data_IF_855747771228
#
_entry.id   IF_855747771228
#
_cell.length_a   1.000
_cell.length_b   1.000
_cell.length_c   1.000
_cell.angle_alpha   90.00
_cell.angle_beta   90.00
_cell.angle_gamma   90.00
#
_symmetry.space_group_name_H-M   'P 1'
#
loop_
_entity.id
_entity.type
_entity.pdbx_description
1 polymer ?
#
# COMPACT_ATOMS: atom_id res chain seq x y z
N UNK A 1 4.44 11.25 -16.97
CA UNK A 1 5.12 9.46 -15.84
C UNK A 1 5.73 10.28 -14.74
N UNK A 2 5.21 9.61 -13.58
CA UNK A 2 5.62 9.61 -12.12
C UNK A 2 7.18 8.83 -12.01
N UNK A 3 8.32 9.11 -11.90
CA UNK A 3 9.26 8.58 -11.31
C UNK A 3 9.63 8.20 -10.29
N UNK A 4 9.25 8.70 -9.05
CA UNK A 4 9.66 8.03 -7.45
C UNK A 4 7.87 7.53 -6.82
N UNK A 5 7.73 6.22 -7.16
CA UNK A 5 6.62 5.84 -6.21
C UNK A 5 6.40 4.97 -5.10
N UNK A 6 5.88 5.35 -4.45
CA UNK A 6 5.58 4.25 -2.87
C UNK A 6 4.14 3.95 -3.62
N UNK A 7 4.31 2.00 -4.01
CA UNK A 7 3.40 0.99 -3.81
C UNK A 7 2.92 0.81 -2.56
N UNK A 8 1.85 0.68 -2.19
CA UNK A 8 1.53 0.11 -1.00
C UNK A 8 -0.09 -1.32 -1.31
N UNK A 9 0.38 -2.21 -0.92
CA UNK A 9 -0.34 -3.49 -1.25
C UNK A 9 -1.60 -3.93 0.20
N UNK A 10 -2.23 -3.80 0.34
CA UNK A 10 -3.58 -3.70 1.45
C UNK A 10 -3.99 -5.46 1.31
N UNK A 11 -3.57 -6.55 1.53
CA UNK A 11 -4.50 -7.60 1.59
C UNK A 11 -4.20 -8.25 2.77
N UNK A 12 -4.26 -9.56 3.08
CA UNK A 12 -3.94 -10.54 4.09
C UNK A 12 -3.15 -9.87 4.86
N UNK A 13 -2.07 -9.25 4.84
CA UNK A 13 -1.12 -8.30 5.93
C UNK A 13 -0.91 -7.00 4.64
N UNK A 14 0.04 -6.05 5.17
CA UNK A 14 0.00 -4.77 4.59
C UNK A 14 1.91 -4.76 4.18
N UNK A 15 2.29 -4.77 2.48
CA UNK A 15 3.65 -5.04 2.12
C UNK A 15 3.67 -3.35 1.49
N UNK A 16 4.82 -2.94 1.11
CA UNK A 16 5.23 -1.77 0.49
C UNK A 16 6.52 -1.93 -0.43
N UNK A 17 6.45 -0.98 -1.32
CA UNK A 17 7.31 -1.06 -2.23
C UNK A 17 7.70 0.12 -2.63
N UNK A 18 9.36 0.46 -2.85
CA UNK A 18 9.49 2.23 -3.61
C UNK A 18 10.31 1.51 -4.80
N UNK A 19 9.43 2.40 -5.71
CA UNK A 19 10.01 2.35 -7.16
C UNK A 19 10.51 3.88 -7.83
N UNK A 20 11.48 3.44 -8.12
CA UNK A 20 12.34 4.93 -8.86
C UNK A 20 12.64 4.18 -10.23
N UNK A 21 12.35 5.18 -11.08
CA UNK A 21 12.05 5.38 -12.66
C UNK A 21 12.01 4.06 -13.28
N UNK A 22 11.00 3.25 -12.41
CA UNK A 22 10.04 1.85 -13.05
C UNK A 22 10.92 0.68 -12.31
N UNK A 23 12.02 0.95 -11.41
CA UNK A 23 12.68 -0.20 -11.38
C UNK A 23 12.56 -0.45 -9.53
N UNK A 24 12.11 -1.35 -8.81
CA UNK A 24 12.10 -1.16 -7.56
C UNK A 24 13.38 -1.24 -6.62
N UNK A 25 13.65 -0.27 -5.28
CA UNK A 25 14.75 -0.17 -5.21
C UNK A 25 15.00 -0.73 -4.60
N UNK A 26 16.60 -1.12 -4.58
CA UNK A 26 16.65 -2.88 -3.81
C UNK A 26 16.82 -2.79 -2.39
N UNK A 27 16.77 -3.11 -1.68
CA UNK A 27 17.63 -3.32 0.11
C UNK A 27 17.46 -4.89 0.49
N UNK A 28 18.46 -4.29 1.84
CA UNK A 28 18.73 -5.64 2.55
C UNK A 28 17.56 -6.80 2.94
N UNK A 29 16.34 -5.83 3.48
CA UNK A 29 15.54 -6.53 3.77
C UNK A 29 14.19 -6.31 3.28
N UNK A 30 13.92 -5.42 1.85
CA UNK A 30 13.07 -4.72 1.30
C UNK A 30 11.93 -3.93 2.56
N UNK A 31 11.58 -2.67 1.83
CA UNK A 31 10.58 -1.68 2.96
C UNK A 31 9.32 -2.65 3.40
N UNK A 32 9.31 -2.77 4.65
CA UNK A 32 8.18 -3.69 5.58
C UNK A 32 7.74 -1.91 5.82
N UNK A 33 6.62 -1.36 5.19
CA UNK A 33 6.05 -0.42 5.38
C UNK A 33 4.82 -0.71 6.61
N UNK A 34 4.13 -2.00 6.32
CA UNK A 34 2.95 -2.55 7.06
C UNK A 34 3.72 -2.77 8.38
N UNK A 35 4.88 -2.91 8.82
CA UNK A 35 5.33 -3.14 9.90
C UNK A 35 5.53 -1.65 10.87
N UNK A 36 5.30 -0.61 10.13
CA UNK A 36 5.39 0.64 10.90
C UNK A 36 4.94 0.57 12.46
N UNK A 37 5.16 1.17 13.26
CA UNK A 37 4.47 1.35 14.69
C UNK A 37 4.00 2.67 14.30
N UNK A 38 2.27 2.50 14.99
CA UNK A 38 1.77 3.59 14.74
C UNK A 38 1.25 4.29 16.01
N UNK A 39 0.91 3.83 16.91
CA UNK A 39 0.80 3.82 18.63
C UNK A 39 2.04 3.00 19.05
N UNK A 40 1.63 1.93 19.46
CA UNK A 40 2.22 0.75 20.06
C UNK A 40 2.78 -0.22 19.50
N UNK A 41 3.90 -1.36 20.05
CA UNK A 41 4.01 -2.26 19.13
C UNK A 41 2.97 -3.26 18.71
N UNK A 42 1.59 -3.77 19.54
CA UNK A 42 0.49 -3.75 18.99
C UNK A 42 -0.05 -3.01 18.02
N UNK A 43 -0.08 -1.98 17.80
CA UNK A 43 -0.77 -1.29 16.85
C UNK A 43 0.15 -0.91 15.55
N UNK A 44 0.58 -1.87 14.99
CA UNK A 44 1.49 -1.86 13.90
C UNK A 44 0.70 -1.67 12.75
N UNK A 45 0.58 -0.57 11.47
CA UNK A 45 -0.37 -0.48 10.43
C UNK A 45 -0.89 -1.85 9.86
N UNK A 46 -0.24 -2.85 9.25
CA UNK A 46 -0.69 -4.11 8.82
C UNK A 46 -1.58 -4.81 10.16
N UNK A 47 -1.65 -4.77 11.90
CA UNK A 47 -2.40 -4.89 12.71
C UNK A 47 -3.53 -4.60 13.13
N UNK A 48 -3.41 -3.57 12.55
CA UNK A 48 -5.23 -2.26 12.61
C UNK A 48 -6.06 -2.40 11.21
N UNK A 49 -4.92 -2.49 9.88
CA UNK A 49 -6.18 -1.92 8.55
C UNK A 49 -5.42 -2.97 7.59
N UNK A 50 -4.71 -4.23 7.63
CA UNK A 50 -4.51 -5.76 6.83
C UNK A 50 -6.32 -5.63 6.64
N UNK A 51 -6.58 -6.55 5.74
CA UNK A 51 -7.24 -7.55 5.56
C UNK A 51 -7.64 -8.69 6.91
N UNK A 52 -6.63 -8.92 7.56
CA UNK A 52 -6.82 -9.98 8.44
C UNK A 52 -7.28 -9.12 9.81
N UNK A 53 -6.69 -8.19 9.97
CA UNK A 53 -7.03 -7.07 10.86
C UNK A 53 -8.61 -6.46 10.61
N UNK A 54 -9.14 -6.21 9.27
CA UNK A 54 -10.95 -6.04 9.09
C UNK A 54 -11.73 -7.07 9.58
N UNK A 55 -11.12 -8.33 9.25
CA UNK A 55 -11.63 -9.25 9.20
C UNK A 55 -11.85 -9.47 11.36
N UNK A 56 -10.68 -9.72 11.35
CA UNK A 56 -10.66 -9.97 12.94
C UNK A 56 -11.67 -9.36 13.41
N UNK A 57 -11.69 -7.77 13.45
CA UNK A 57 -12.46 -6.64 14.39
C UNK A 57 -13.86 -6.60 13.67
N UNK A 58 -14.44 -7.19 12.74
CA UNK A 58 -15.19 -7.16 12.10
C UNK A 58 -16.63 -8.24 11.69
N UNK A 59 -15.60 -9.39 11.77
CA UNK A 59 -16.15 -10.71 11.66
C UNK A 59 -16.79 -10.80 10.03
N UNK A 60 -16.12 -10.07 9.34
CA UNK A 60 -16.24 -9.96 7.89
C UNK A 60 -15.21 -9.55 7.12
N UNK A 61 -14.54 -9.58 5.57
CA UNK A 61 -13.68 -9.53 4.71
C UNK A 61 -14.55 -8.35 3.95
N UNK A 62 -13.42 -7.29 3.57
CA UNK A 62 -13.68 -6.64 2.87
C UNK A 62 -14.81 -5.95 1.83
N UNK A 63 -14.83 -7.04 1.24
CA UNK A 63 -15.25 -7.20 0.18
C UNK A 63 -17.15 -7.70 1.06
N UNK A 64 -17.39 -7.92 2.16
CA UNK A 64 -18.76 -8.35 2.66
C UNK A 64 -18.87 -6.82 3.42
N UNK A 65 -18.17 -6.09 3.68
CA UNK A 65 -18.85 -4.60 4.57
C UNK A 65 -19.47 -3.63 3.44
N UNK A 66 -20.75 -3.14 3.91
CA UNK A 66 -21.58 -2.67 3.40
C UNK A 66 -21.69 -1.32 4.10
N UNK A 67 -21.36 -1.15 5.68
CA UNK A 67 -21.74 -0.07 6.28
C UNK A 67 -20.95 1.13 6.17
N UNK A 68 -20.90 2.66 5.67
CA UNK A 68 -20.68 3.55 5.62
C UNK A 68 -19.60 3.63 7.01
N UNK A 69 -19.94 3.55 8.21
CA UNK A 69 -19.53 3.60 9.25
C UNK A 69 -18.06 3.00 9.42
N UNK A 70 -18.14 1.54 9.22
CA UNK A 70 -17.23 0.73 9.18
C UNK A 70 -15.79 1.02 8.38
N UNK A 71 -16.61 1.56 7.17
CA UNK A 71 -15.53 1.98 5.90
C UNK A 71 -14.62 3.26 6.29
N UNK A 72 -15.39 4.36 7.16
CA UNK A 72 -14.59 5.52 7.57
C UNK A 72 -13.51 5.15 8.66
N UNK A 73 -14.14 3.79 10.15
CA UNK A 73 -13.21 3.64 10.74
C UNK A 73 -12.05 2.91 10.40
N UNK A 74 -11.87 2.04 9.28
CA UNK A 74 -11.21 1.62 8.45
C UNK A 74 -10.25 2.69 8.08
N UNK A 75 -10.67 3.46 7.31
CA UNK A 75 -10.18 4.31 6.23
C UNK A 75 -9.18 5.42 7.30
N UNK A 76 -9.75 6.11 8.42
CA UNK A 76 -8.74 6.32 9.39
C UNK A 76 -7.68 6.00 9.59
N UNK A 77 -8.05 4.44 9.98
CA UNK A 77 -6.39 3.87 10.20
C UNK A 77 -5.39 3.23 8.95
N UNK A 78 -5.94 3.15 7.63
CA UNK A 78 -5.40 3.45 6.74
C UNK A 78 -4.26 4.81 6.30
N UNK A 79 -5.35 5.88 6.57
CA UNK A 79 -4.52 7.30 6.47
C UNK A 79 -3.56 7.43 7.14
N UNK A 80 -3.71 7.01 8.81
CA UNK A 80 -2.24 6.68 9.77
C UNK A 80 -1.21 6.23 8.84
N UNK A 81 -1.21 4.95 8.38
CA UNK A 81 -0.12 3.89 8.07
C UNK A 81 0.54 5.00 6.79
N UNK A 82 -0.27 4.69 5.68
CA UNK A 82 -0.02 5.47 4.68
C UNK A 82 0.25 7.56 5.21
N UNK A 83 -0.16 7.93 5.82
CA UNK A 83 0.26 9.45 6.12
C UNK A 83 1.80 8.91 6.45
N UNK A 84 2.32 8.34 7.64
CA UNK A 84 3.98 7.90 8.06
C UNK A 84 4.59 7.31 6.61
N UNK A 85 3.82 6.96 6.48
CA UNK A 85 4.74 6.37 4.87
C UNK A 85 5.49 7.60 3.69
N UNK A 86 4.09 8.04 3.41
CA UNK A 86 4.49 8.78 2.58
C UNK A 86 5.32 10.33 3.26
N UNK A 87 5.37 10.63 4.15
CA UNK A 87 6.06 11.65 5.32
C UNK A 87 7.91 10.79 5.15
N UNK A 88 7.76 9.78 5.10
CA UNK A 88 8.95 9.15 5.56
C UNK A 88 10.18 8.70 4.22
N UNK A 89 9.40 8.95 2.95
CA UNK A 89 9.54 8.43 1.86
C UNK A 89 9.30 9.42 0.17
N UNK A 90 8.53 10.56 0.88
CA UNK A 90 8.41 12.01 -0.09
C UNK A 90 7.65 11.44 -1.21
N UNK A 91 7.03 9.99 -1.77
CA UNK A 91 6.60 9.80 -3.12
C UNK A 91 6.24 10.83 -4.10
N UNK A 92 6.05 11.22 -5.27
CA UNK A 92 5.69 11.72 -6.32
C UNK A 92 3.67 11.08 -6.23
N UNK A 93 3.76 10.02 -6.33
CA UNK A 93 2.64 8.86 -6.32
C UNK A 93 2.05 8.23 -5.27
N UNK A 94 1.46 7.80 -4.80
CA UNK A 94 0.88 6.15 -4.11
C UNK A 94 0.12 5.49 -5.10
N UNK A 95 0.41 4.28 -5.21
CA UNK A 95 -0.55 2.96 -5.21
C UNK A 95 -0.97 2.32 -4.86
N UNK A 96 -1.73 2.17 -4.65
CA UNK A 96 -2.57 1.09 -3.95
C UNK A 96 -3.43 0.09 -4.49
N UNK A 97 -2.96 -1.26 -4.12
CA UNK A 97 -2.88 -2.64 -4.49
C UNK A 97 -3.44 -3.94 -3.27
N UNK A 98 -3.88 -4.67 -3.64
CA UNK A 98 -4.08 -5.94 -2.78
C UNK A 98 -5.76 -6.15 -2.53
N UNK A 99 -6.35 -7.13 -2.13
CA UNK A 99 -7.87 -7.50 -1.94
C UNK A 99 -8.63 -6.23 -1.42
N UNK A 100 -7.54 -5.33 -0.56
CA UNK A 100 -8.55 -4.60 -0.05
C UNK A 100 -9.28 -3.04 -0.77
N UNK A 101 -7.67 -2.70 -1.70
CA UNK A 101 -7.79 -1.81 -2.33
C UNK A 101 -9.08 -2.15 -3.91
N UNK A 102 -9.40 -3.08 -4.47
CA UNK A 102 -10.22 -3.85 -4.91
C UNK A 102 -11.49 -2.41 -4.60
N UNK A 103 -11.96 -2.57 -3.09
CA UNK A 103 -13.27 -1.58 -3.04
C UNK A 103 -12.66 0.12 -2.73
N UNK A 104 -11.47 0.59 -3.20
CA UNK A 104 -10.90 2.01 -3.77
C UNK A 104 -11.88 2.52 -3.52
N UNK A 105 -12.96 3.15 -4.00
CA UNK A 105 -14.02 3.47 -4.23
C UNK A 105 -14.47 4.26 -2.59
N UNK A 106 -14.48 3.10 -1.77
CA UNK A 106 -15.24 3.04 -0.57
C UNK A 106 -14.80 3.82 0.48
N UNK A 107 -13.51 4.06 0.59
CA UNK A 107 -12.56 4.78 1.26
C UNK A 107 -11.42 5.34 1.12
N UNK A 108 -11.56 6.02 -0.09
CA UNK A 108 -10.46 6.93 -0.86
C UNK A 108 -10.77 8.45 0.02
N UNK A 109 -12.21 8.24 -0.23
CA UNK A 109 -12.19 10.04 0.00
C UNK A 109 -12.05 10.57 1.53
N UNK A 110 -12.18 8.60 2.50
CA UNK A 110 -12.52 9.22 4.02
C UNK A 110 -10.59 9.43 4.45
N UNK A 111 -10.09 8.97 3.58
CA UNK A 111 -8.55 8.44 3.94
C UNK A 111 -7.84 9.79 3.38
N UNK A 112 -7.72 10.45 2.45
CA UNK A 112 -7.38 12.00 2.08
C UNK A 112 -8.07 13.07 3.24
N UNK A 113 -9.35 12.82 3.02
CA UNK A 113 -9.80 13.73 4.40
C UNK A 113 -9.13 13.68 5.66
N UNK A 114 -9.16 12.42 6.54
CA UNK A 114 -8.16 11.97 7.56
C UNK A 114 -6.71 13.00 7.04
N UNK A 115 -6.35 11.94 6.29
CA UNK A 115 -4.66 12.78 5.95
C UNK A 115 -5.15 14.12 5.99
N UNK A 116 -5.72 15.03 5.36
CA UNK A 116 -5.54 16.55 5.54
C UNK A 116 -5.57 16.82 6.41
N UNK A 117 -6.89 16.19 7.56
CA UNK A 117 -6.78 16.60 9.02
C UNK A 117 -5.91 16.97 10.11
N UNK A 118 -4.76 15.76 9.75
CA UNK A 118 -3.12 15.51 10.35
C UNK A 118 -2.35 16.25 9.67
N UNK A 119 -2.73 17.48 8.58
CA UNK A 119 -0.96 17.67 7.98
C UNK A 119 -1.59 19.06 8.25
N UNK A 120 -0.46 19.97 8.72
CA UNK A 120 -0.55 21.77 8.90
C UNK A 120 0.75 22.19 7.54
N UNK A 121 1.22 21.31 6.86
CA UNK A 121 2.34 22.48 5.81
C UNK A 121 2.52 21.02 4.79
N UNK A 122 2.29 19.87 4.38
CA UNK A 122 2.86 19.00 3.20
C UNK A 122 1.59 19.20 2.35
N UNK A 123 2.05 18.83 1.16
CA UNK A 123 1.43 18.74 -0.34
C UNK A 123 0.69 16.87 -0.03
N UNK A 124 -0.07 16.21 -0.09
CA UNK A 124 -0.48 15.22 0.25
C UNK A 124 -0.13 14.37 -1.30
N UNK A 125 0.61 13.76 -1.60
CA UNK A 125 1.18 13.30 -3.06
C UNK A 125 -0.45 12.33 -3.92
N UNK A 126 -0.72 12.30 -5.08
CA UNK A 126 -2.02 11.62 -5.57
C UNK A 126 -1.62 10.25 -4.86
N UNK A 127 -3.17 9.67 -5.05
CA UNK A 127 -3.09 8.48 -4.25
C UNK A 127 -4.33 7.65 -5.55
N UNK A 128 -3.70 6.06 -5.84
CA UNK A 128 -4.46 6.04 -6.67
C UNK A 128 -4.60 4.73 -6.88
N UNK A 129 -5.59 4.11 -7.82
CA UNK A 129 -5.40 2.51 -7.30
C UNK A 129 -4.74 1.56 -8.19
N UNK A 130 -3.68 0.60 -7.81
CA UNK A 130 -3.50 -0.15 -8.95
C UNK A 130 -4.54 -1.17 -9.87
N UNK A 131 -3.89 -0.72 -11.45
CA UNK A 131 -4.78 -1.37 -12.71
C UNK A 131 -4.67 -2.88 -12.56
N UNK A 132 -3.73 -4.00 -11.87
CA UNK A 132 -4.22 -5.14 -11.66
C UNK A 132 -4.13 -5.40 -10.23
N UNK A 133 -4.94 -4.94 -9.44
CA UNK A 133 -4.60 -5.55 -7.77
C UNK A 133 -4.76 -6.39 -7.59
N UNK A 134 -5.29 -7.54 -7.94
CA UNK A 134 -5.70 -8.75 -7.17
C UNK A 134 -4.71 -9.37 -7.81
N UNK A 135 -4.39 -9.75 -9.41
CA UNK A 135 -2.85 -10.36 -10.11
C UNK A 135 -2.05 -9.38 -10.17
N UNK A 136 -1.52 -8.29 -9.83
CA UNK A 136 -0.44 -7.46 -9.17
C UNK A 136 1.00 -8.68 -8.82
N UNK A 137 0.68 -9.26 -7.97
CA UNK A 137 1.77 -9.98 -7.54
C UNK A 137 2.09 -11.04 -8.45
N UNK A 138 1.49 -11.56 -9.60
CA UNK A 138 1.85 -12.61 -10.00
C UNK A 138 2.63 -11.88 -11.11
N UNK A 139 1.81 -10.87 -11.92
CA UNK A 139 2.48 -10.22 -12.90
C UNK A 139 3.77 -9.52 -12.83
N UNK A 140 4.09 -9.04 -11.42
CA UNK A 140 5.36 -8.86 -10.88
C UNK A 140 6.00 -9.36 -10.71
N UNK A 141 6.08 -11.19 -10.10
CA UNK A 141 6.92 -12.22 -10.40
C UNK A 141 7.36 -12.26 -11.96
N UNK A 142 6.24 -12.90 -12.88
CA UNK A 142 6.57 -13.11 -13.61
C UNK A 142 7.76 -11.94 -14.60
N UNK A 143 7.31 -10.65 -14.28
CA UNK A 143 8.07 -9.44 -15.22
C UNK A 143 9.64 -9.82 -14.57
N UNK A 144 9.95 -10.23 -12.83
CA UNK A 144 11.21 -10.33 -12.93
C UNK A 144 12.02 -11.62 -13.19
N UNK A 145 10.71 -12.62 -13.04
CA UNK A 145 11.73 -13.87 -13.97
C UNK A 145 12.28 -13.22 -15.19
N UNK A 146 10.80 -12.99 -15.86
CA UNK A 146 11.79 -12.75 -17.53
C UNK A 146 13.26 -11.56 -17.54
N UNK A 147 12.98 -10.69 -16.59
CA UNK A 147 14.24 -9.79 -16.51
C UNK A 147 15.52 -10.24 -16.27
N UNK A 148 15.32 -11.41 -15.44
CA UNK A 148 16.61 -12.09 -14.80
C UNK A 148 17.37 -13.27 -15.25
N UNK A 149 16.33 -14.04 -16.43
CA UNK A 149 16.88 -14.53 -17.38
C UNK A 149 17.16 -13.68 -18.69
N UNK A 150 16.98 -12.69 -18.89
CA UNK A 150 17.21 -11.82 -20.07
C UNK A 150 19.35 -11.43 -19.29
N UNK A 151 19.41 -10.78 -18.08
CA UNK A 151 20.37 -10.65 -17.30
C UNK A 151 21.19 -11.76 -17.74
N UNK A 152 20.72 -12.99 -17.23
CA UNK A 152 21.53 -14.14 -17.25
C UNK A 152 21.87 -15.03 -18.88
N UNK A 153 21.33 -14.60 -19.82
CA UNK A 153 21.65 -14.43 -21.21
C UNK A 153 22.60 -13.52 -21.48
N UNK A 154 22.91 -12.19 -21.22
CA UNK A 154 23.89 -11.56 -21.37
C UNK A 154 24.83 -11.79 -21.23
N UNK A 155 24.97 -12.35 -19.72
CA UNK A 155 26.55 -13.02 -19.28
C UNK A 155 27.12 -14.28 -19.40
N UNK A 156 26.61 -14.67 -20.21
CA UNK A 156 26.66 -16.22 -21.11
C UNK A 156 27.51 -15.98 -21.99
N UNK A 157 28.73 -14.41 -22.55
CA UNK A 157 29.30 -14.44 -23.78
C UNK A 157 29.80 -13.35 -23.50
#
# INVERSE_FOLDING_TARGET
KHRFILYVTISTGIGSALILDGNPIPGPHNPEGGRILLKTPAERFEKIASGTAIRHRYGRIAAQIRSRRVWREISEEIALGLYDLILATDPEIVILGGGVAVHYKKFIKEVRSAMQRNRPFYTLPPIKQAQYTEHAPLLGAMLLADDTARHHAQNTH
#
